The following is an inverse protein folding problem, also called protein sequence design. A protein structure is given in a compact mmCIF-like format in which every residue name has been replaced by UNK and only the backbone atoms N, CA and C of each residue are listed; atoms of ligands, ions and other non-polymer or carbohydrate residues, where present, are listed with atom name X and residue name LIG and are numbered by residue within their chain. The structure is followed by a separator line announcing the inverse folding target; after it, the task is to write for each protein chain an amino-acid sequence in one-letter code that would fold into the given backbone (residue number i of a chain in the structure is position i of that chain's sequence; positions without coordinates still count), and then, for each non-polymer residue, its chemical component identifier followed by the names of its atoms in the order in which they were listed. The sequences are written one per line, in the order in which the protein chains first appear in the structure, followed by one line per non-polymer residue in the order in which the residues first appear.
data_IF_601259725544
#
_entry.id   IF_601259725544
#
_cell.length_a   1.000
_cell.length_b   1.000
_cell.length_c   1.000
_cell.angle_alpha   90.00
_cell.angle_beta   90.00
_cell.angle_gamma   90.00
#
_symmetry.space_group_name_H-M   'P 1'
#
loop_
_entity.id
_entity.type
_entity.pdbx_description
1 polymer ?
#
# COMPACT_ATOMS: atom_id res chain seq x y z
N UNK A 1 26.58 5.59 -4.56
CA UNK A 1 24.69 4.27 -4.67
C UNK A 1 24.11 5.43 -4.75
N UNK A 2 23.09 4.92 -5.41
CA UNK A 2 21.75 5.53 -5.74
C UNK A 2 21.00 6.21 -4.24
N UNK A 3 20.24 7.26 -4.50
CA UNK A 3 19.34 7.61 -3.58
C UNK A 3 18.32 6.83 -3.44
N UNK A 4 18.34 5.86 -4.29
CA UNK A 4 16.65 5.62 -4.67
C UNK A 4 16.29 4.57 -3.69
N UNK A 5 14.86 4.69 -2.92
CA UNK A 5 14.36 4.25 -2.42
C UNK A 5 13.15 3.11 -2.49
N UNK A 6 12.84 2.14 -1.91
CA UNK A 6 11.50 1.46 -2.20
C UNK A 6 10.87 1.92 -0.56
N UNK A 7 9.62 2.15 -1.26
CA UNK A 7 8.23 2.68 -0.07
C UNK A 7 7.72 1.40 -0.32
N UNK A 8 7.82 1.08 0.88
CA UNK A 8 6.71 -0.63 1.59
C UNK A 8 5.55 -0.01 2.21
N UNK A 9 4.57 0.04 1.64
CA UNK A 9 2.90 0.75 2.00
C UNK A 9 2.29 -0.79 2.57
N UNK A 10 2.08 -0.70 3.68
CA UNK A 10 1.07 -1.51 4.13
C UNK A 10 -0.18 -1.14 4.88
N UNK A 11 -1.54 -2.29 4.59
CA UNK A 11 -2.40 -1.61 5.52
C UNK A 11 -3.41 -2.82 5.74
N UNK A 12 -4.07 -2.44 6.70
CA UNK A 12 -4.88 -3.51 7.54
C UNK A 12 -6.56 -2.95 7.31
N UNK A 13 -7.36 -3.36 6.18
CA UNK A 13 -8.56 -3.16 5.78
C UNK A 13 -9.46 -3.99 6.88
N UNK A 14 -10.45 -3.65 7.18
CA UNK A 14 -11.49 -3.86 8.24
C UNK A 14 -12.00 -5.43 7.79
N UNK A 15 -12.15 -6.47 8.03
CA UNK A 15 -12.50 -7.69 7.53
C UNK A 15 -13.76 -7.88 6.84
N UNK A 16 -14.64 -7.15 7.21
CA UNK A 16 -16.12 -6.96 6.73
C UNK A 16 -16.29 -6.33 5.37
N UNK A 17 -15.07 -5.24 5.03
CA UNK A 17 -14.69 -4.70 3.84
C UNK A 17 -13.88 -5.24 2.51
N UNK A 18 -12.81 -6.08 3.26
CA UNK A 18 -11.95 -5.79 2.61
C UNK A 18 -12.16 -7.18 1.26
N UNK A 19 -13.32 -7.66 1.32
CA UNK A 19 -13.60 -8.21 -0.68
C UNK A 19 -13.86 -7.15 -1.37
N UNK A 20 -14.59 -5.93 -0.58
CA UNK A 20 -15.15 -5.13 -1.62
C UNK A 20 -14.18 -4.05 -2.14
N UNK A 21 -12.88 -4.36 -1.07
CA UNK A 21 -11.70 -2.82 -1.12
C UNK A 21 -10.55 -4.32 -2.43
N UNK A 22 -11.10 -5.27 -2.42
CA UNK A 22 -9.72 -5.99 -3.35
C UNK A 22 -10.29 -6.03 -4.39
N UNK A 23 -12.04 -6.17 -4.65
CA UNK A 23 -12.51 -6.03 -6.05
C UNK A 23 -12.24 -4.32 -6.82
N UNK A 24 -12.77 -3.35 -5.68
CA UNK A 24 -12.03 -2.06 -6.38
C UNK A 24 -10.27 -1.32 -6.62
N UNK A 25 -10.07 -2.24 -5.81
CA UNK A 25 -8.29 -2.01 -6.06
C UNK A 25 -7.79 -2.78 -6.91
N UNK A 26 -8.50 -4.12 -7.77
CA UNK A 26 -7.92 -4.83 -8.89
C UNK A 26 -8.35 -4.32 -9.69
N UNK A 27 -9.59 -3.83 -10.04
CA UNK A 27 -10.69 -3.16 -11.10
C UNK A 27 -10.16 -1.88 -11.30
N UNK A 28 -10.27 -0.90 -10.46
CA UNK A 28 -9.88 0.48 -10.80
C UNK A 28 -8.64 0.95 -9.97
N UNK A 29 -7.84 1.00 -8.92
CA UNK A 29 -6.82 1.61 -8.20
C UNK A 29 -5.08 0.67 -8.58
N UNK A 30 -5.32 -0.75 -8.90
CA UNK A 30 -4.09 -0.97 -9.17
C UNK A 30 -3.30 -0.93 -10.96
N UNK A 31 -4.44 -0.73 -11.73
CA UNK A 31 -3.98 -0.57 -13.07
C UNK A 31 -3.44 1.20 -13.36
N UNK A 32 -4.48 2.26 -12.35
CA UNK A 32 -3.90 3.27 -12.40
C UNK A 32 -2.67 4.16 -12.16
N UNK A 33 -2.52 3.15 -10.40
CA UNK A 33 -1.25 3.71 -10.37
C UNK A 33 0.05 2.66 -10.65
N UNK A 34 0.02 1.23 -11.19
CA UNK A 34 0.81 1.24 -12.20
C UNK A 34 1.32 1.83 -12.90
N UNK A 35 0.21 2.24 -14.25
CA UNK A 35 0.25 2.79 -15.30
C UNK A 35 0.94 4.59 -14.76
N UNK A 36 1.05 5.15 -13.44
CA UNK A 36 1.66 6.25 -13.57
C UNK A 36 2.53 6.37 -11.98
N UNK A 37 2.69 5.85 -11.49
CA UNK A 37 3.74 5.35 -10.62
C UNK A 37 4.60 4.40 -10.78
N UNK A 38 6.20 4.39 -10.10
CA UNK A 38 7.24 2.89 -10.19
C UNK A 38 6.73 1.84 -9.30
N UNK A 39 5.47 1.27 -9.55
CA UNK A 39 4.84 0.00 -8.64
C UNK A 39 5.51 -1.43 -9.19
N UNK A 40 6.60 -1.29 -7.91
CA UNK A 40 7.28 -2.54 -8.07
C UNK A 40 6.26 -3.79 -8.46
N UNK A 41 5.79 -4.19 -6.85
CA UNK A 41 4.26 -5.08 -7.08
C UNK A 41 3.29 -4.67 -6.25
N UNK A 42 2.15 -5.40 -6.15
CA UNK A 42 1.16 -4.89 -5.48
C UNK A 42 0.33 -6.51 -4.94
N UNK A 43 0.45 -6.57 -3.59
CA UNK A 43 -0.20 -7.74 -3.09
C UNK A 43 -1.40 -7.48 -1.70
N UNK A 44 -2.64 -8.70 -1.97
CA UNK A 44 -3.34 -8.82 -0.75
C UNK A 44 -3.64 -9.91 -0.41
N UNK A 45 -3.98 -10.41 1.10
CA UNK A 45 -3.94 -11.11 1.49
C UNK A 45 -5.18 -11.83 0.71
N UNK A 46 -4.75 -13.40 0.96
CA UNK A 46 -5.61 -14.53 0.01
C UNK A 46 -6.22 -15.29 1.16
N UNK A 47 -5.57 -15.24 2.35
CA UNK A 47 -6.52 -16.19 3.37
C UNK A 47 -5.14 -17.36 3.33
N UNK A 48 -3.79 -17.39 3.06
CA UNK A 48 -2.72 -17.99 3.59
C UNK A 48 -2.28 -17.91 4.88
N UNK A 49 -2.05 -18.81 5.73
CA UNK A 49 -1.73 -18.66 7.36
C UNK A 49 -0.34 -18.10 7.40
N UNK A 50 -0.75 -16.46 8.35
CA UNK A 50 0.38 -15.81 8.99
C UNK A 50 1.60 -16.57 9.34
N UNK A 51 2.67 -16.49 9.22
CA UNK A 51 3.73 -16.69 10.22
C UNK A 51 4.32 -15.88 11.06
N UNK A 52 4.65 -16.40 12.62
CA UNK A 52 4.49 -14.55 13.36
C UNK A 52 6.11 -15.45 13.95
N UNK A 53 7.12 -15.01 13.85
CA UNK A 53 8.30 -15.73 15.01
C UNK A 53 9.29 -14.57 15.70
N UNK A 54 10.18 -14.90 16.41
CA UNK A 54 11.16 -14.18 16.83
C UNK A 54 11.48 -13.92 18.41
N UNK A 55 12.47 -13.43 18.81
CA UNK A 55 12.35 -13.47 20.38
C UNK A 55 11.03 -12.40 21.46
N UNK A 56 10.30 -11.81 20.80
CA UNK A 56 9.64 -10.95 21.13
C UNK A 56 8.08 -10.38 19.81
N UNK A 57 7.65 -11.40 19.55
CA UNK A 57 6.72 -11.11 18.21
C UNK A 57 5.58 -10.31 19.12
N UNK A 58 5.13 -9.29 18.45
CA UNK A 58 4.54 -8.41 18.83
C UNK A 58 3.45 -8.34 17.55
N UNK A 59 2.12 -8.50 17.89
CA UNK A 59 1.10 -8.77 16.55
C UNK A 59 -0.21 -7.73 17.00
N UNK A 60 -0.35 -6.56 15.88
CA UNK A 60 -1.45 -5.81 16.31
C UNK A 60 -3.10 -6.42 16.83
N UNK A 61 -3.38 -5.36 17.56
CA UNK A 61 -5.17 -6.21 17.63
C UNK A 61 -5.95 -6.19 16.69
N UNK A 62 -5.40 -5.53 15.39
CA UNK A 62 -6.06 -5.81 14.20
C UNK A 62 -5.34 -7.26 13.27
N UNK A 63 -4.56 -7.88 14.03
CA UNK A 63 -3.58 -8.73 13.12
C UNK A 63 -2.56 -8.27 12.15
N UNK A 64 -2.24 -9.21 10.89
CA UNK A 64 -1.06 -8.49 10.49
C UNK A 64 -1.80 -8.10 8.96
N UNK A 65 -1.09 -6.59 8.47
CA UNK A 65 -1.27 -6.01 6.93
C UNK A 65 -1.98 -6.83 6.42
N UNK A 66 -2.63 -6.69 5.01
CA UNK A 66 -3.68 -7.58 4.67
C UNK A 66 -3.72 -7.25 2.89
N UNK A 67 -3.06 -5.89 3.24
CA UNK A 67 -2.65 -5.10 1.68
C UNK A 67 -1.55 -4.46 1.86
N UNK A 68 -0.58 -4.93 0.73
CA UNK A 68 0.95 -4.34 0.65
C UNK A 68 1.08 -3.68 -0.97
N UNK A 69 1.97 -2.04 -0.78
CA UNK A 69 2.47 -2.11 -1.95
C UNK A 69 3.74 -1.66 -2.00
N UNK A 70 4.49 -2.27 -2.82
CA UNK A 70 5.84 -1.52 -3.15
C UNK A 70 6.27 -0.73 -4.11
N UNK A 71 6.83 0.93 -4.19
CA UNK A 71 6.76 1.40 -5.28
C UNK A 71 8.31 1.65 -4.67
N UNK A 72 8.91 2.23 -6.05
CA UNK A 72 10.33 2.70 -5.86
C UNK A 72 10.10 4.36 -6.20
N UNK A 73 11.38 5.49 -5.81
CA UNK A 73 11.53 6.40 -5.59
C UNK A 73 12.90 6.91 -5.65
N UNK A 74 12.88 8.06 -6.51
CA UNK A 74 14.46 8.22 -6.73
C UNK A 74 15.33 8.78 -5.23
N UNK A 75 14.38 9.39 -4.68
CA UNK A 75 14.83 9.74 -3.11
C UNK A 75 13.24 9.80 -2.00
N UNK A 76 13.07 10.00 -0.95
CA UNK A 76 11.83 10.59 0.04
C UNK A 76 11.73 11.82 -0.27
N UNK A 77 12.37 12.70 -0.70
CA UNK A 77 11.87 14.26 -1.75
C UNK A 77 11.03 13.94 -2.47
N UNK A 78 11.62 13.34 -3.20
CA UNK A 78 11.28 13.19 -4.63
C UNK A 78 9.74 12.15 -4.58
N UNK A 79 9.86 11.53 -3.66
CA UNK A 79 8.34 10.30 -3.36
C UNK A 79 7.14 11.19 -1.88
N UNK A 80 7.91 12.69 -1.74
CA UNK A 80 7.33 13.08 -1.27
C UNK A 80 6.05 14.12 -1.99
N UNK A 81 7.06 14.75 -2.95
CA UNK A 81 6.56 15.56 -4.17
C UNK A 81 5.33 14.46 -4.69
N UNK A 82 5.82 13.29 -5.64
CA UNK A 82 5.29 12.53 -6.22
C UNK A 82 3.80 12.35 -5.55
N UNK A 83 4.14 12.02 -3.87
CA UNK A 83 2.31 11.23 -3.81
C UNK A 83 1.85 12.86 -2.98
N UNK A 84 1.83 13.84 -3.22
CA UNK A 84 1.18 14.74 -3.17
C UNK A 84 0.81 15.16 -4.34
N UNK A 85 1.40 15.30 -5.16
CA UNK A 85 1.10 15.59 -7.06
C UNK A 85 -0.22 14.05 -7.03
N UNK A 86 -0.06 13.49 -6.89
CA UNK A 86 -0.49 11.95 -7.12
C UNK A 86 -2.15 11.86 -6.57
N UNK A 87 -2.35 12.51 -5.20
CA UNK A 87 -3.46 12.65 -4.44
C UNK A 87 -4.31 13.73 -4.82
N UNK A 88 -3.91 14.68 -5.52
CA UNK A 88 -4.42 15.55 -6.09
C UNK A 88 -4.59 15.78 -7.57
N UNK A 89 -4.65 14.59 -7.85
CA UNK A 89 -4.67 14.17 -9.44
C UNK A 89 -6.12 13.76 -9.70
N UNK A 90 -6.46 14.41 -11.13
CA UNK A 90 -8.41 14.38 -10.74
C UNK A 90 -8.79 13.16 -11.24
N UNK A 91 -8.09 12.39 -11.98
CA UNK A 91 -8.49 11.20 -12.39
C UNK A 91 -7.87 10.12 -11.12
N UNK A 92 -7.29 9.82 -9.94
CA UNK A 92 -7.15 9.39 -8.90
C UNK A 92 -8.29 9.90 -7.99
N UNK A 93 -8.69 11.28 -8.09
CA UNK A 93 -9.91 11.76 -7.39
C UNK A 93 -10.72 10.72 -7.89
N UNK A 94 -10.87 10.97 -8.75
CA UNK A 94 -12.25 9.83 -9.62
C UNK A 94 -12.45 8.45 -8.94
N UNK A 95 -11.01 8.01 -9.03
CA UNK A 95 -11.28 6.44 -8.54
C UNK A 95 -11.45 5.91 -7.08
N UNK A 96 -10.79 7.31 -6.23
CA UNK A 96 -10.73 7.26 -4.97
C UNK A 96 -12.22 7.61 -4.59
N UNK A 97 -12.93 8.05 -5.17
CA UNK A 97 -14.57 8.39 -5.43
C UNK A 97 -15.27 6.92 -5.09
N UNK A 98 -14.74 6.20 -5.80
CA UNK A 98 -15.45 4.67 -5.72
C UNK A 98 -15.09 3.99 -4.89
N UNK A 99 -14.46 4.18 -3.80
CA UNK A 99 -13.66 3.36 -2.53
C UNK A 99 -14.71 3.25 -2.01
N UNK A 100 -14.96 1.89 -1.36
CA UNK A 100 -15.81 1.26 -0.49
C UNK A 100 -16.12 1.62 0.56
N UNK A 101 -15.20 1.95 1.36
CA UNK A 101 -15.05 2.97 2.63
C UNK A 101 -14.06 3.15 3.42
N UNK A 102 -13.44 4.55 3.12
CA UNK A 102 -12.54 5.22 3.67
C UNK A 102 -12.19 4.77 4.78
N UNK A 103 -13.10 4.46 5.99
CA UNK A 103 -12.99 4.28 6.83
C UNK A 103 -12.84 2.36 7.19
N UNK A 104 -12.63 1.44 6.47
CA UNK A 104 -12.04 0.57 6.64
C UNK A 104 -10.68 0.40 7.07
N UNK A 105 -9.69 1.38 6.84
CA UNK A 105 -8.45 1.60 7.31
C UNK A 105 -8.18 1.76 8.87
N UNK A 106 -8.12 0.30 9.48
CA UNK A 106 -7.67 0.10 10.67
C UNK A 106 -6.21 0.51 11.14
N UNK A 107 -5.13 0.04 9.85
CA UNK A 107 -3.96 0.70 10.33
C UNK A 107 -3.08 0.88 8.83
N UNK A 108 -2.32 1.58 8.73
CA UNK A 108 -2.25 2.43 7.70
C UNK A 108 -0.06 2.46 7.99
N UNK A 109 0.85 1.61 7.48
CA UNK A 109 2.11 1.94 7.83
C UNK A 109 2.88 1.94 6.50
N UNK A 110 3.61 3.27 6.49
CA UNK A 110 5.18 3.04 5.39
C UNK A 110 6.25 3.15 5.51
N UNK A 111 7.46 2.35 4.94
CA UNK A 111 8.44 1.96 6.00
C UNK A 111 9.38 2.25 4.33
N UNK A 112 10.56 3.25 4.66
CA UNK A 112 11.13 3.51 3.15
C UNK A 112 12.36 2.83 3.51
N UNK A 113 13.55 2.00 2.43
CA UNK A 113 14.19 1.36 2.71
C UNK A 113 15.35 1.53 1.36
N UNK A 114 16.46 1.48 1.69
CA UNK A 114 17.36 1.05 0.31
C UNK A 114 18.21 -0.05 0.21
N UNK A 115 18.01 -0.66 -1.36
CA UNK A 115 18.13 -1.85 -1.53
C UNK A 115 20.01 -1.92 -0.83
N UNK A 116 20.42 -3.04 -0.04
CA UNK A 116 21.74 -3.35 -0.01
C UNK A 116 22.21 -4.61 -0.80
N UNK A 117 23.38 -4.95 -1.44
CA UNK A 117 23.95 -5.77 -2.30
C UNK A 117 25.29 -5.24 -2.08
#
# INVERSE_FOLDING_TARGET
MSEAIVEIRDYTIEQSWFEAYKKWAIEEAAPWLKSNLDVIDFWMDDGIETEVSGSDPQVSSHGQPNVCWIIRWPSKAARDEGFAAFASNPEWEKIWAKHPNENAYLHMNARFMKAYG
#
